data_IF_618458579892
#
_entry.id   IF_618458579892
#
_cell.length_a   1.000
_cell.length_b   1.000
_cell.length_c   1.000
_cell.angle_alpha   90.00
_cell.angle_beta   90.00
_cell.angle_gamma   90.00
#
_symmetry.space_group_name_H-M   'P 1'
#
loop_
_entity.id
_entity.type
_entity.pdbx_description
1 polymer ?
#
# COMPACT_ATOMS: atom_id res chain seq x y z
N UNK A 1 11.35 26.93 19.55
CA UNK A 1 11.40 26.00 20.55
C UNK A 1 13.30 26.61 21.33
N UNK A 2 12.73 26.80 22.97
CA UNK A 2 13.98 26.87 23.71
C UNK A 2 14.84 25.62 24.00
N UNK A 3 15.79 25.83 23.71
CA UNK A 3 16.86 24.44 24.50
C UNK A 3 17.14 25.21 26.00
N UNK A 4 16.85 24.00 26.72
CA UNK A 4 17.07 24.50 28.24
C UNK A 4 17.95 24.05 28.69
N UNK A 5 19.19 22.90 28.12
CA UNK A 5 20.22 22.34 28.30
C UNK A 5 21.16 23.25 28.66
N UNK A 6 22.27 22.33 29.26
CA UNK A 6 23.24 23.09 30.12
C UNK A 6 24.39 24.33 29.17
N UNK A 7 24.41 23.37 27.83
CA UNK A 7 25.23 24.13 27.27
C UNK A 7 24.59 25.28 26.02
N UNK A 8 23.28 25.55 26.14
CA UNK A 8 22.20 26.36 25.66
C UNK A 8 21.27 27.23 26.77
N UNK A 9 21.84 28.80 26.75
CA UNK A 9 21.30 29.48 27.81
C UNK A 9 19.69 29.74 27.26
N UNK A 10 18.66 29.62 28.53
CA UNK A 10 17.22 30.14 28.26
C UNK A 10 17.09 30.82 27.56
N UNK A 11 16.08 30.84 26.36
CA UNK A 11 15.91 32.11 25.20
C UNK A 11 16.51 31.99 24.25
N UNK A 12 17.88 30.95 24.36
CA UNK A 12 18.67 30.77 22.74
C UNK A 12 17.55 29.70 21.72
N UNK A 13 17.60 29.78 20.52
CA UNK A 13 16.78 28.85 19.58
C UNK A 13 17.74 27.37 19.48
N UNK A 14 17.04 26.42 19.42
CA UNK A 14 17.64 25.66 19.81
C UNK A 14 17.24 24.13 18.93
N UNK A 15 17.33 23.09 18.96
CA UNK A 15 17.03 21.72 18.57
C UNK A 15 16.52 21.12 19.68
N UNK A 16 15.69 19.98 19.31
CA UNK A 16 15.59 19.28 20.61
C UNK A 16 15.08 17.93 19.59
N UNK A 17 15.46 16.97 20.13
CA UNK A 17 15.38 15.37 20.28
C UNK A 17 13.32 14.92 20.77
N UNK A 18 12.82 14.65 19.68
CA UNK A 18 11.71 14.24 20.27
C UNK A 18 11.30 12.86 19.62
N UNK A 19 10.63 11.70 19.93
CA UNK A 19 10.38 10.84 19.49
C UNK A 19 8.56 10.15 19.63
N UNK A 20 7.97 9.83 18.24
CA UNK A 20 6.54 9.50 18.65
C UNK A 20 6.16 9.79 17.23
N UNK A 21 4.41 9.46 17.34
CA UNK A 21 3.92 9.38 16.01
C UNK A 21 3.52 10.71 15.32
N UNK A 22 3.57 11.50 16.32
CA UNK A 22 3.51 12.96 16.09
C UNK A 22 4.95 13.76 15.47
N UNK A 23 6.43 13.13 15.54
CA UNK A 23 6.97 13.51 14.95
C UNK A 23 7.54 12.50 13.69
N UNK A 24 6.80 11.31 13.19
CA UNK A 24 6.56 10.24 12.12
C UNK A 24 6.18 11.16 11.20
N UNK A 25 4.97 11.66 11.62
CA UNK A 25 3.98 12.08 10.44
C UNK A 25 4.59 13.36 9.85
N UNK A 26 4.85 14.19 10.44
CA UNK A 26 5.60 15.10 8.97
C UNK A 26 6.81 14.46 8.35
N UNK A 27 7.39 13.61 8.30
CA UNK A 27 8.57 12.98 7.92
C UNK A 27 7.69 12.07 6.54
N UNK A 28 6.60 11.92 6.86
CA UNK A 28 5.71 10.54 5.78
C UNK A 28 5.37 12.08 5.00
N UNK A 29 4.77 13.00 5.41
CA UNK A 29 4.25 14.52 4.76
C UNK A 29 5.46 14.90 3.95
N UNK A 30 6.45 15.55 4.14
CA UNK A 30 7.49 15.38 3.58
C UNK A 30 8.37 15.17 2.59
N UNK A 31 8.26 13.35 2.47
CA UNK A 31 8.61 12.28 1.76
C UNK A 31 7.79 12.19 0.65
N UNK A 32 6.17 12.45 0.84
CA UNK A 32 4.99 12.84 -0.21
C UNK A 32 5.40 13.90 -0.57
N UNK A 33 5.63 15.04 -0.30
CA UNK A 33 6.19 16.23 -0.80
C UNK A 33 7.37 16.27 -2.08
N UNK A 34 8.24 15.56 -1.30
CA UNK A 34 9.50 15.06 -2.36
C UNK A 34 9.02 14.36 -3.48
N UNK A 35 7.88 13.37 -3.64
CA UNK A 35 7.82 12.66 -4.38
C UNK A 35 6.77 13.23 -5.09
N UNK A 36 5.97 13.51 -4.77
CA UNK A 36 4.90 14.74 -5.58
C UNK A 36 5.89 15.86 -6.63
N UNK A 37 7.04 16.62 -6.22
CA UNK A 37 7.51 17.17 -6.80
C UNK A 37 8.18 16.51 -8.10
N UNK A 38 8.36 14.86 -7.82
CA UNK A 38 9.00 14.12 -9.00
C UNK A 38 8.03 13.59 -9.98
N UNK A 39 6.98 13.63 -9.75
CA UNK A 39 6.07 13.14 -9.88
C UNK A 39 4.70 14.01 -10.50
N UNK A 40 5.12 14.96 -10.74
CA UNK A 40 3.90 16.19 -10.75
C UNK A 40 2.54 15.98 -12.11
N UNK A 41 2.72 14.73 -12.72
CA UNK A 41 1.39 14.43 -13.19
C UNK A 41 0.24 13.41 -12.51
N UNK A 42 1.07 12.75 -11.28
CA UNK A 42 0.43 11.90 -10.98
C UNK A 42 -0.37 12.67 -9.36
N UNK A 43 -1.80 12.08 -9.14
CA UNK A 43 -2.25 12.68 -7.65
C UNK A 43 -2.11 12.06 -6.74
N UNK A 44 -2.24 12.43 -5.93
CA UNK A 44 -1.94 12.39 -4.03
C UNK A 44 -1.95 10.83 -3.90
N UNK A 45 -2.93 9.88 -4.82
CA UNK A 45 -3.08 8.56 -4.38
C UNK A 45 -2.08 7.21 -5.09
N UNK A 46 -1.65 7.89 -6.21
CA UNK A 46 -0.76 7.29 -6.85
C UNK A 46 0.60 7.33 -5.87
N UNK A 47 1.06 8.78 -5.47
CA UNK A 47 2.75 9.02 -4.92
C UNK A 47 2.12 8.33 -3.82
N UNK A 48 1.29 7.64 -2.81
CA UNK A 48 1.61 7.41 -1.65
C UNK A 48 1.33 6.26 -2.25
N UNK A 49 0.90 5.70 -3.30
CA UNK A 49 0.88 3.98 -3.76
C UNK A 49 2.65 3.91 -3.86
N UNK A 50 3.65 4.80 -4.40
CA UNK A 50 4.93 4.57 -5.16
C UNK A 50 5.66 4.70 -3.00
N UNK A 51 5.20 5.57 -2.42
CA UNK A 51 5.59 5.55 -1.42
C UNK A 51 5.70 4.17 -0.45
N UNK A 52 4.64 3.57 -0.23
CA UNK A 52 4.46 2.47 0.40
C UNK A 52 4.91 1.34 -0.17
N UNK A 53 4.97 1.09 -1.34
CA UNK A 53 5.34 -0.02 -2.58
C UNK A 53 7.23 -0.25 -2.29
N UNK A 54 7.74 1.03 -2.49
CA UNK A 54 9.06 1.47 -1.75
C UNK A 54 9.70 1.12 -0.69
N UNK A 55 8.44 1.66 0.26
CA UNK A 55 9.00 1.43 1.57
C UNK A 55 10.05 0.02 1.81
N UNK A 56 10.80 0.23 2.93
CA UNK A 56 11.56 -1.03 3.32
C UNK A 56 11.31 -1.19 4.64
N UNK A 57 11.84 -2.67 4.76
CA UNK A 57 11.89 -3.37 6.02
C UNK A 57 13.24 -3.60 6.89
N UNK A 58 13.72 -3.54 5.84
CA UNK A 58 15.25 -3.69 6.28
C UNK A 58 16.45 -3.00 6.45
N UNK A 59 17.25 -2.63 7.00
CA UNK A 59 18.70 -1.75 7.37
C UNK A 59 19.37 -2.26 6.00
N UNK A 60 20.50 -1.42 5.63
CA UNK A 60 21.08 -1.43 4.67
C UNK A 60 21.67 -2.31 4.34
N UNK A 61 22.25 -3.60 5.65
CA UNK A 61 22.80 -4.76 5.53
C UNK A 61 22.18 -5.98 4.70
N UNK A 62 20.93 -5.59 4.73
CA UNK A 62 19.74 -6.41 4.35
C UNK A 62 18.95 -7.67 5.53
N UNK A 63 19.09 -7.24 6.42
CA UNK A 63 18.89 -7.64 7.56
C UNK A 63 17.36 -6.95 8.05
N UNK A 64 16.16 -7.95 8.24
CA UNK A 64 14.51 -7.22 8.64
C UNK A 64 14.94 -6.31 9.81
N UNK A 65 14.46 -4.97 9.81
CA UNK A 65 14.24 -4.51 11.40
C UNK A 65 13.58 -5.39 12.06
N UNK A 66 14.44 -5.02 13.71
CA UNK A 66 13.74 -6.22 14.78
C UNK A 66 12.12 -6.13 15.08
N UNK A 67 11.83 -7.30 15.09
CA UNK A 67 10.56 -7.51 15.37
C UNK A 67 9.75 -7.41 14.26
N UNK A 68 10.00 -7.44 12.64
CA UNK A 68 9.41 -7.16 11.41
C UNK A 68 9.43 -8.73 10.96
N UNK A 69 8.22 -9.42 10.40
CA UNK A 69 8.33 -10.36 9.77
C UNK A 69 7.70 -10.61 8.57
N UNK A 70 7.33 -9.61 7.81
CA UNK A 70 6.93 -9.66 6.51
C UNK A 70 8.00 -8.94 5.64
N UNK A 71 8.37 -9.34 4.48
CA UNK A 71 9.68 -9.08 3.67
C UNK A 71 8.94 -7.36 3.20
N UNK A 72 10.33 -7.17 2.31
CA UNK A 72 9.73 -5.73 1.40
C UNK A 72 9.01 -5.55 0.54
N UNK A 73 8.22 -5.06 0.28
CA UNK A 73 7.20 -4.68 -0.84
C UNK A 73 5.59 -5.83 -0.10
N UNK A 74 5.45 -6.41 0.87
CA UNK A 74 3.90 -6.88 1.88
C UNK A 74 4.05 -6.31 3.13
N UNK A 75 2.97 -5.64 3.31
CA UNK A 75 2.47 -4.82 4.63
C UNK A 75 2.78 -5.51 6.10
N UNK A 76 3.75 -5.27 7.19
CA UNK A 76 3.46 -6.29 8.28
C UNK A 76 2.68 -5.99 9.07
N UNK A 77 1.92 -6.92 10.04
CA UNK A 77 0.52 -6.74 10.42
C UNK A 77 0.86 -5.51 11.63
N UNK A 78 1.85 -5.49 12.36
CA UNK A 78 1.66 -4.11 13.06
C UNK A 78 2.73 -2.75 12.79
N UNK A 79 3.78 -3.04 11.79
CA UNK A 79 4.57 -1.60 11.14
C UNK A 79 3.86 -1.55 9.99
N UNK A 80 2.67 -1.96 9.02
CA UNK A 80 2.56 -1.71 8.13
C UNK A 80 3.31 -1.50 6.95
N UNK A 81 3.64 -0.54 5.33
CA UNK A 81 4.29 -0.81 4.66
C UNK A 81 5.84 -0.43 5.16
N UNK A 82 6.37 0.04 6.61
CA UNK A 82 7.46 0.24 6.56
C UNK A 82 8.36 1.85 6.47
N UNK A 83 9.77 1.76 6.54
CA UNK A 83 10.09 3.18 6.52
C UNK A 83 10.10 3.68 5.15
N UNK A 84 9.70 4.95 5.03
CA UNK A 84 10.25 5.32 3.53
C UNK A 84 11.32 5.31 2.90
N UNK A 85 11.46 4.87 1.50
CA UNK A 85 12.66 5.31 1.01
C UNK A 85 12.59 5.93 -0.20
N UNK A 86 12.72 7.06 -0.08
CA UNK A 86 12.80 8.09 -0.92
C UNK A 86 13.84 7.87 -2.34
N UNK A 87 15.01 7.43 -1.84
CA UNK A 87 16.17 7.03 -3.43
C UNK A 87 15.18 5.84 -4.05
N UNK A 88 14.76 4.61 -3.50
CA UNK A 88 14.12 4.19 -4.31
C UNK A 88 12.79 4.51 -4.55
N UNK A 89 11.95 5.35 -4.31
CA UNK A 89 10.67 5.85 -4.70
C UNK A 89 10.95 7.31 -6.15
N UNK A 90 12.05 7.26 -6.37
CA UNK A 90 12.52 8.44 -7.32
C UNK A 90 12.29 7.36 -8.85
N UNK A 91 12.48 6.17 -8.88
CA UNK A 91 12.96 5.42 -9.52
C UNK A 91 11.29 4.60 -10.16
N UNK A 92 10.26 5.51 -9.77
CA UNK A 92 9.12 4.41 -9.89
C UNK A 92 8.04 3.46 -8.78
N UNK A 93 6.73 2.77 -9.19
CA UNK A 93 6.29 2.29 -8.30
C UNK A 93 7.46 0.77 -7.77
N UNK A 94 7.15 0.07 -7.14
CA UNK A 94 7.65 -1.38 -6.77
C UNK A 94 6.94 -2.20 -6.55
N UNK A 95 4.95 -2.20 -6.51
CA UNK A 95 4.08 -2.38 -7.25
C UNK A 95 3.00 -1.84 -7.54
N UNK A 96 1.90 -2.03 -8.25
CA UNK A 96 0.80 -1.41 -8.76
C UNK A 96 -0.06 -1.97 -7.86
N UNK A 97 -0.59 -1.67 -7.03
CA UNK A 97 -1.85 -1.73 -5.94
C UNK A 97 -3.40 -1.58 -6.55
N UNK A 98 -3.88 -2.23 -7.92
CA UNK A 98 -4.68 -2.54 -8.99
C UNK A 98 -4.76 -1.74 -9.68
N UNK A 99 -5.43 -1.24 -10.25
CA UNK A 99 -5.23 -0.47 -11.15
C UNK A 99 -4.73 0.75 -11.51
N UNK A 100 -3.45 0.73 -11.68
CA UNK A 100 -2.62 2.22 -11.99
C UNK A 100 -2.60 3.01 -13.23
N UNK A 101 -3.12 4.32 -13.25
CA UNK A 101 -3.48 5.02 -14.27
C UNK A 101 -2.44 5.84 -14.33
N UNK A 102 -1.49 6.19 -15.36
CA UNK A 102 -0.39 7.56 -15.18
C UNK A 102 -0.55 7.87 -16.44
N UNK A 103 -0.69 9.18 -16.84
CA UNK A 103 -0.47 10.06 -17.56
C UNK A 103 0.71 10.60 -17.83
N UNK A 104 1.57 10.15 -18.38
CA UNK A 104 3.06 11.22 -19.07
C UNK A 104 2.72 11.79 -20.29
N UNK A 105 3.34 13.10 -19.95
CA UNK A 105 3.45 14.01 -20.82
C UNK A 105 4.97 14.62 -21.61
N UNK A 106 5.85 13.79 -20.72
CA UNK A 106 7.21 13.93 -21.15
C UNK A 106 7.39 12.63 -21.03
N UNK A 107 9.09 12.14 -20.97
CA UNK A 107 9.72 11.43 -20.85
C UNK A 107 10.19 11.20 -19.41
N UNK A 108 9.41 9.40 -18.76
CA UNK A 108 9.44 9.29 -17.77
C UNK A 108 10.40 7.61 -17.83
N UNK A 109 11.12 7.32 -16.77
CA UNK A 109 11.56 6.09 -16.75
C UNK A 109 11.49 5.71 -15.42
N UNK A 110 11.17 4.33 -15.04
CA UNK A 110 10.63 3.65 -14.13
C UNK A 110 11.82 2.30 -13.97
N UNK A 111 12.47 2.22 -13.19
CA UNK A 111 13.34 1.27 -13.15
C UNK A 111 13.42 0.54 -12.09
N UNK A 112 12.40 0.60 -11.20
CA UNK A 112 11.81 -0.50 -10.07
C UNK A 112 11.53 -1.61 -10.33
N UNK A 113 11.81 -2.29 -10.28
CA UNK A 113 11.66 -4.10 -10.21
C UNK A 113 9.89 -3.80 -9.54
N UNK A 114 8.69 -4.16 -10.47
CA UNK A 114 7.20 -4.06 -9.96
C UNK A 114 6.91 -5.15 -9.94
N UNK A 115 6.74 -5.87 -8.71
CA UNK A 115 6.15 -6.89 -8.22
C UNK A 115 4.67 -7.52 -8.02
N UNK A 116 4.04 -8.18 -7.48
CA UNK A 116 2.57 -8.24 -7.14
C UNK A 116 2.70 -9.07 -5.49
N UNK A 117 3.89 -8.57 -4.52
CA UNK A 117 3.66 -9.69 -3.63
C UNK A 117 2.75 -8.95 -2.73
N UNK A 118 2.49 -7.93 -2.47
CA UNK A 118 1.39 -7.12 -1.73
C UNK A 118 -0.03 -8.02 -1.75
N UNK A 119 -0.52 -7.85 -3.40
CA UNK A 119 -1.54 -8.13 -3.48
C UNK A 119 -1.78 -9.93 -3.64
N UNK A 120 -0.51 -10.35 -3.58
CA UNK A 120 -0.33 -11.67 -3.58
C UNK A 120 -0.96 -12.13 -1.65
N UNK A 121 -0.21 -11.22 -0.95
CA UNK A 121 -0.52 -11.44 0.51
C UNK A 121 -2.02 -11.32 0.91
N UNK A 122 -2.38 -10.31 0.18
CA UNK A 122 -4.26 -9.57 0.91
C UNK A 122 -5.11 -10.67 0.20
N UNK A 123 -4.91 -11.25 -1.11
CA UNK A 123 -5.51 -12.34 -1.97
C UNK A 123 -5.61 -13.82 -0.82
N UNK A 124 -4.66 -13.87 0.01
CA UNK A 124 -4.11 -14.75 1.01
C UNK A 124 -4.90 -14.74 2.02
N UNK A 125 -4.50 -13.22 2.92
CA UNK A 125 -5.32 -12.80 3.77
C UNK A 125 -7.21 -12.82 3.73
N UNK A 126 -7.37 -11.96 2.41
CA UNK A 126 -8.67 -11.97 2.40
C UNK A 126 -9.58 -13.43 2.19
N UNK A 127 -8.92 -14.79 1.41
CA UNK A 127 -9.91 -15.97 1.46
C UNK A 127 -9.76 -16.62 2.37
N UNK A 128 -8.78 -16.62 3.54
CA UNK A 128 -8.67 -16.83 4.93
C UNK A 128 -9.43 -16.63 5.59
N UNK A 129 -9.91 -15.10 5.75
CA UNK A 129 -10.52 -14.48 6.44
C UNK A 129 -12.28 -14.85 5.83
N UNK A 130 -12.17 -15.07 4.67
CA UNK A 130 -13.42 -15.06 4.04
C UNK A 130 -13.84 -16.63 4.59
N UNK A 131 -13.28 -18.12 4.47
CA UNK A 131 -13.23 -18.78 4.93
C UNK A 131 -13.52 -19.33 6.83
N UNK A 132 -12.91 -18.54 6.89
CA UNK A 132 -13.10 -18.49 8.61
C UNK A 132 -14.76 -18.09 9.10
N UNK A 133 -14.62 -16.61 8.00
CA UNK A 133 -16.18 -15.82 8.91
C UNK A 133 -17.29 -16.24 8.15
N UNK A 134 -17.35 -17.09 7.05
CA UNK A 134 -18.60 -17.47 6.21
C UNK A 134 -18.73 -18.44 5.39
N UNK A 135 -17.95 -19.32 6.16
CA UNK A 135 -17.52 -21.35 5.05
C UNK A 135 -17.36 -21.02 3.92
N UNK A 136 -16.75 -19.78 3.23
CA UNK A 136 -16.98 -19.72 1.98
C UNK A 136 -17.97 -19.13 1.02
N UNK A 137 -19.02 -18.50 1.74
CA UNK A 137 -20.49 -17.94 0.99
C UNK A 137 -21.83 -17.73 2.17
N UNK A 138 -22.06 -18.24 3.19
CA UNK A 138 -22.21 -18.06 4.11
C UNK A 138 -22.48 -16.62 5.35
N UNK A 139 -22.72 -16.09 4.93
CA UNK A 139 -22.99 -14.69 5.37
C UNK A 139 -23.25 -14.26 7.12
N UNK A 140 -24.35 -15.19 6.94
CA UNK A 140 -24.98 -15.40 8.43
C UNK A 140 -24.14 -15.97 9.72
N UNK A 141 -23.20 -16.98 9.47
CA UNK A 141 -22.05 -17.40 10.43
C UNK A 141 -21.05 -16.51 10.73
N UNK A 142 -21.21 -15.22 9.95
CA UNK A 142 -20.06 -13.87 10.52
C UNK A 142 -20.50 -13.46 11.96
N UNK A 143 -21.78 -13.48 12.57
CA UNK A 143 -22.47 -12.71 13.71
C UNK A 143 -21.81 -13.91 14.67
N UNK A 144 -21.46 -15.18 14.84
CA UNK A 144 -20.88 -15.94 16.17
C UNK A 144 -19.86 -16.05 16.14
N UNK A 145 -18.68 -15.48 15.32
CA UNK A 145 -16.98 -15.04 15.07
C UNK A 145 -17.22 -13.48 15.94
N UNK A 146 -18.10 -12.94 16.11
CA UNK A 146 -17.89 -11.67 16.91
C UNK A 146 -17.51 -11.57 17.83
N UNK A 147 -18.32 -12.88 18.80
CA UNK A 147 -17.83 -13.08 20.54
C UNK A 147 -16.41 -13.68 20.48
N UNK A 148 -15.63 -13.87 19.27
CA UNK A 148 -14.34 -14.29 19.69
C UNK A 148 -13.51 -13.23 19.26
N UNK A 149 -13.99 -11.62 18.81
CA UNK A 149 -13.13 -10.25 18.88
C UNK A 149 -13.07 -9.60 19.90
N UNK A 150 -12.79 -10.18 20.93
CA UNK A 150 -12.85 -9.75 22.72
C UNK A 150 -11.96 -8.35 23.25
N UNK A 151 -11.44 -7.87 22.21
CA UNK A 151 -11.18 -6.45 21.88
C UNK A 151 -11.68 -4.96 22.44
N UNK A 152 -13.44 -5.46 22.56
CA UNK A 152 -14.30 -5.03 22.21
C UNK A 152 -14.96 -5.34 23.98
N UNK A 153 -14.70 -5.89 25.09
CA UNK A 153 -14.89 -5.71 26.55
C UNK A 153 -14.82 -4.87 27.24
N UNK A 154 -14.46 -3.46 26.74
CA UNK A 154 -14.18 -2.23 27.33
C UNK A 154 -15.36 -1.39 27.06
N UNK A 155 -16.46 -1.82 26.16
CA UNK A 155 -17.83 -0.51 25.52
C UNK A 155 -18.49 -0.31 26.51
N UNK A 156 -17.99 -0.53 28.09
CA UNK A 156 -19.36 -0.59 29.08
C UNK A 156 -19.28 0.78 29.74
N UNK A 157 -18.73 1.75 28.92
CA UNK A 157 -18.19 3.33 28.73
C UNK A 157 -18.93 4.17 27.87
N UNK A 158 -19.30 2.65 26.46
CA UNK A 158 -19.39 3.66 25.01
C UNK A 158 -20.81 4.56 24.63
N UNK A 159 -20.80 5.40 24.33
CA UNK A 159 -22.18 5.80 23.90
C UNK A 159 -23.50 5.08 23.16
N UNK A 160 -22.72 4.16 23.15
CA UNK A 160 -23.72 3.14 21.87
C UNK A 160 -23.82 1.74 22.85
N UNK A 161 -25.42 1.53 22.78
CA UNK A 161 -25.73 0.09 23.15
C UNK A 161 -24.85 -0.62 22.29
N UNK A 162 -24.67 -1.72 23.73
CA UNK A 162 -24.39 -3.67 23.33
C UNK A 162 -24.89 -3.75 21.90
N UNK A 163 -26.21 -4.11 21.62
CA UNK A 163 -26.80 -4.36 20.82
C UNK A 163 -26.61 -3.64 19.17
N UNK A 164 -26.50 -2.50 19.40
CA UNK A 164 -26.15 -1.49 18.14
C UNK A 164 -24.72 -1.56 18.07
N UNK A 165 -24.03 -2.16 18.92
CA UNK A 165 -22.57 -2.38 19.09
C UNK A 165 -21.99 -3.72 17.34
N UNK A 166 -23.07 -4.73 18.36
CA UNK A 166 -23.21 -5.97 17.21
C UNK A 166 -23.81 -6.19 15.94
N UNK A 167 -24.58 -4.76 15.69
CA UNK A 167 -25.62 -4.53 14.35
C UNK A 167 -24.71 -4.31 13.91
N UNK A 168 -23.49 -3.11 13.93
CA UNK A 168 -22.37 -2.51 13.12
C UNK A 168 -21.61 -3.26 12.73
N UNK A 169 -21.29 -4.40 13.67
CA UNK A 169 -20.03 -5.34 13.51
C UNK A 169 -20.52 -6.49 12.51
N UNK A 170 -21.95 -6.56 12.53
CA UNK A 170 -22.63 -7.92 11.49
C UNK A 170 -22.63 -6.59 10.14
N UNK A 171 -22.69 -5.44 10.06
CA UNK A 171 -23.06 -4.81 9.35
C UNK A 171 -21.53 -5.03 8.30
N UNK A 172 -20.41 -4.61 9.20
CA UNK A 172 -19.26 -4.25 8.58
C UNK A 172 -18.99 -5.85 8.19
N UNK A 173 -19.06 -6.94 8.85
CA UNK A 173 -18.49 -8.14 8.21
C UNK A 173 -19.08 -8.46 7.02
N UNK A 174 -20.50 -7.98 6.76
CA UNK A 174 -21.20 -8.42 5.49
C UNK A 174 -20.47 -7.94 4.36
N UNK A 175 -20.46 -6.14 4.76
CA UNK A 175 -19.95 -5.13 3.69
C UNK A 175 -18.27 -5.69 3.06
N UNK A 176 -17.16 -6.44 4.32
CA UNK A 176 -15.98 -6.58 4.18
C UNK A 176 -16.28 -8.28 2.97
N UNK A 177 -16.79 -9.08 3.40
CA UNK A 177 -17.26 -10.37 2.58
C UNK A 177 -17.61 -9.94 1.06
N UNK A 178 -18.76 -8.72 0.97
CA UNK A 178 -18.99 -8.64 -0.43
C UNK A 178 -17.96 -8.30 -1.01
N UNK A 179 -17.59 -7.06 -0.64
CA UNK A 179 -15.97 -6.44 -1.22
C UNK A 179 -15.00 -7.44 -1.02
N UNK A 180 -14.59 -8.00 -0.40
CA UNK A 180 -13.87 -9.56 -1.12
C UNK A 180 -14.20 -10.10 -2.18
N UNK A 181 -15.37 -11.11 -2.12
CA UNK A 181 -16.04 -11.45 -3.03
C UNK A 181 -15.92 -10.53 -4.67
N UNK A 182 -16.50 -9.62 -4.70
CA UNK A 182 -16.20 -8.07 -5.57
C UNK A 182 -14.76 -8.49 -6.16
N UNK A 183 -13.67 -8.41 -5.41
CA UNK A 183 -12.61 -8.64 -5.41
C UNK A 183 -12.02 -9.76 -6.56
N UNK A 184 -12.33 -11.02 -5.67
CA UNK A 184 -12.34 -12.27 -6.51
C UNK A 184 -12.98 -12.19 -7.86
N UNK A 185 -14.01 -11.97 -8.41
CA UNK A 185 -15.33 -11.90 -9.31
C UNK A 185 -14.52 -11.39 -10.73
N UNK A 186 -14.00 -9.76 -10.15
CA UNK A 186 -13.25 -9.37 -11.02
C UNK A 186 -12.06 -8.95 -11.14
N UNK A 187 -11.53 -10.07 -10.27
CA UNK A 187 -9.59 -10.47 -10.59
C UNK A 187 -9.00 -9.27 -10.18
N UNK A 188 -9.32 -8.46 -8.97
CA UNK A 188 -8.95 -7.32 -8.89
C UNK A 188 -7.12 -7.14 -7.89
N UNK A 189 -7.21 -8.39 -7.60
CA UNK A 189 -5.96 -8.81 -6.86
C UNK A 189 -4.83 -8.47 -8.12
N UNK A 190 -4.58 -8.37 -8.93
CA UNK A 190 -3.73 -8.35 -10.29
C UNK A 190 -3.51 -6.76 -10.18
N UNK A 191 -2.01 -5.94 -10.64
CA UNK A 191 -1.99 -4.90 -10.41
C UNK A 191 -1.99 -5.05 -11.94
N UNK A 192 -2.16 -3.58 -12.81
CA UNK A 192 -2.50 -3.43 -13.54
C UNK A 192 -1.81 -1.74 -14.36
N UNK A 193 -1.31 -1.65 -15.23
CA UNK A 193 -1.04 -0.35 -16.09
C UNK A 193 -1.96 0.67 -16.86
N UNK A 194 -1.90 1.05 -17.04
CA UNK A 194 -2.50 2.11 -18.47
C UNK A 194 -2.02 3.52 -18.20
N UNK A 195 -1.63 3.65 -19.22
CA UNK A 195 -0.41 4.75 -19.88
C UNK A 195 -1.43 5.31 -20.54
N UNK A 196 -1.62 6.70 -20.16
CA UNK A 196 -2.14 8.00 -21.02
C UNK A 196 -1.09 9.01 -21.36
N UNK A 197 -1.27 9.88 -21.99
CA UNK A 197 -0.87 11.10 -22.30
C UNK A 197 0.17 11.24 -23.37
N UNK A 198 0.73 12.11 -24.31
CA UNK A 198 1.67 11.60 -25.65
C UNK A 198 2.63 11.53 -25.10
N UNK A 199 3.67 11.24 -24.00
CA UNK A 199 5.08 11.22 -23.71
C UNK A 199 5.05 10.23 -23.36
N UNK A 200 6.77 9.81 -23.44
CA UNK A 200 6.90 7.95 -22.95
C UNK A 200 7.37 7.82 -21.64
N UNK A 201 6.87 6.64 -21.65
CA UNK A 201 7.02 5.47 -20.19
C UNK A 201 8.53 4.39 -20.60
N UNK A 202 9.44 4.35 -19.80
CA UNK A 202 10.54 3.15 -20.38
C UNK A 202 10.47 2.52 -18.87
N UNK A 203 9.70 1.39 -18.90
CA UNK A 203 10.18 0.54 -17.90
C UNK A 203 11.16 -0.62 -18.16
N UNK A 204 12.40 -0.40 -17.27
CA UNK A 204 13.32 -1.11 -17.40
C UNK A 204 13.82 -2.11 -16.31
N UNK A 205 12.68 -2.40 -15.13
CA UNK A 205 12.61 -3.10 -14.55
C UNK A 205 12.32 -4.55 -14.84
N UNK A 206 12.65 -5.69 -13.81
CA UNK A 206 12.09 -6.85 -14.07
C UNK A 206 10.58 -7.24 -13.47
N UNK A 207 9.73 -6.76 -14.28
CA UNK A 207 8.21 -6.78 -13.56
C UNK A 207 6.94 -7.69 -13.93
N UNK A 208 6.95 -8.31 -12.56
CA UNK A 208 5.87 -9.50 -12.28
C UNK A 208 4.34 -9.47 -12.00
N UNK A 209 4.18 -7.93 -11.92
CA UNK A 209 2.63 -7.64 -12.14
C UNK A 209 1.60 -8.33 -13.11
N UNK A 210 0.56 -8.94 -12.71
CA UNK A 210 0.17 -9.95 -14.02
C UNK A 210 -1.42 -9.28 -14.57
N UNK A 211 -2.11 -8.19 -14.24
CA UNK A 211 -2.99 -7.40 -14.76
C UNK A 211 -2.71 -6.61 -16.17
N UNK A 212 -1.62 -6.76 -16.86
CA UNK A 212 -1.18 -6.28 -17.97
C UNK A 212 -1.41 -4.74 -18.36
N UNK A 213 -0.62 -4.60 -19.35
CA UNK A 213 -0.77 -3.22 -19.39
C UNK A 213 -1.30 -2.54 -20.97
N UNK A 214 -1.99 -1.81 -20.23
CA UNK A 214 -2.80 -1.41 -21.55
C UNK A 214 -2.27 0.40 -22.22
N UNK A 215 -1.67 0.86 -23.32
CA UNK A 215 -1.41 1.86 -23.88
C UNK A 215 -2.62 2.07 -24.41
N UNK A 216 -2.87 3.55 -24.01
CA UNK A 216 -4.36 4.45 -24.45
C UNK A 216 -3.63 5.99 -25.61
N UNK A 217 -2.10 6.33 -25.29
CA UNK A 217 -1.39 7.24 -26.15
C UNK A 217 0.07 7.50 -25.75
N UNK A 218 0.71 8.13 -26.89
CA UNK A 218 2.19 8.35 -26.29
C UNK A 218 2.89 6.83 -26.87
N UNK A 219 4.10 7.20 -26.38
CA UNK A 219 5.06 5.63 -25.95
C UNK A 219 5.33 4.90 -24.92
N UNK A 220 4.86 3.38 -24.97
CA UNK A 220 5.49 2.78 -23.76
C UNK A 220 6.93 1.81 -24.46
N UNK A 221 7.89 1.57 -23.68
CA UNK A 221 9.27 1.10 -23.91
C UNK A 221 9.41 -0.10 -22.48
N UNK A 222 10.07 -1.04 -23.20
CA UNK A 222 10.25 -1.67 -21.84
C UNK A 222 11.54 -3.05 -22.04
N UNK A 223 11.83 -4.03 -21.55
CA UNK A 223 13.06 -4.71 -22.08
C UNK A 223 12.28 -6.10 -21.80
N UNK A 224 12.85 -7.03 -22.74
CA UNK A 224 12.03 -8.56 -22.53
C UNK A 224 10.68 -8.58 -21.31
N UNK A 225 10.83 -8.78 -19.99
CA UNK A 225 9.94 -8.83 -18.57
C UNK A 225 9.15 -7.84 -18.26
N UNK A 226 9.74 -6.42 -18.86
CA UNK A 226 9.33 -5.56 -18.20
C UNK A 226 8.30 -5.00 -18.22
N UNK A 227 7.25 -5.63 -19.20
CA UNK A 227 5.49 -5.27 -19.03
C UNK A 227 4.70 -5.98 -18.18
N UNK A 228 5.23 -6.80 -17.35
CA UNK A 228 4.42 -7.68 -16.35
C UNK A 228 4.47 -9.58 -17.33
N UNK A 229 3.73 -10.34 -16.23
CA UNK A 229 3.36 -11.52 -17.10
C UNK A 229 2.14 -11.16 -17.58
N UNK A 230 1.92 -11.21 -18.68
CA UNK A 230 1.27 -10.86 -19.84
C UNK A 230 0.76 -12.50 -20.17
N UNK A 231 -0.48 -13.23 -19.71
CA UNK A 231 -1.33 -14.05 -20.29
C UNK A 231 -1.61 -13.53 -21.87
N UNK A 232 -0.69 -14.25 -22.76
CA UNK A 232 -0.86 -14.42 -24.27
C UNK A 232 -2.12 -14.34 -24.06
N UNK A 233 -3.38 -14.24 -23.96
CA UNK A 233 -4.57 -14.52 -24.93
C UNK A 233 -4.18 -15.51 -26.25
N UNK A 234 -4.15 -16.86 -26.31
CA UNK A 234 -3.91 -16.99 -27.08
C UNK A 234 -4.67 -16.77 -28.25
N UNK A 235 -3.78 -16.40 -29.28
CA UNK A 235 -4.57 -15.88 -30.52
C UNK A 235 -5.19 -13.83 -30.97
N UNK A 236 -4.38 -13.48 -30.76
CA UNK A 236 -4.33 -12.01 -32.15
C UNK A 236 -3.13 -11.42 -32.15
#
# INVERSE_FOLDING_TARGET
>A
YEDTDALHPLGTPGYASYGGTSMAAPHVSGAMTVLMSRYQDMNAIQVRDILFTTARHTNTDGSLFTGWTAEDGVPDVLYGWGTPDLDKGMFGPSQLLGKFEYKVNNLDVWSNDISQKALDARKVEDQAWMKATTNGTDTSAVYELGEAYTGMKNIENAVISKEDAEKWRHEYYKKRAEAIQNKIDNGLYDGSLVKNGDGTLVLTGNNTFRGGVTLNEGSLYGFNDSFGITETAAGK
#
